data_IF_696249302787
#
_entry.id   IF_696249302787
#
_cell.length_a   1.000
_cell.length_b   1.000
_cell.length_c   1.000
_cell.angle_alpha   90.00
_cell.angle_beta   90.00
_cell.angle_gamma   90.00
#
_symmetry.space_group_name_H-M   'P 1'
#
loop_
_entity.id
_entity.type
_entity.pdbx_description
1 polymer ?
#
# COMPACT_ATOMS: atom_id res chain seq x y z
N UNK A 1 -20.33 -4.99 -6.61
CA UNK A 1 -21.65 -4.96 -6.55
C UNK A 1 -22.28 -3.67 -5.41
N UNK A 2 -21.36 -2.69 -4.44
CA UNK A 2 -21.80 -1.75 -4.07
C UNK A 2 -21.62 -0.33 -3.63
N UNK A 3 -19.81 0.00 -4.35
CA UNK A 3 -19.38 1.42 -5.03
C UNK A 3 -20.04 1.71 -5.96
N UNK A 4 -20.62 1.51 -7.24
CA UNK A 4 -20.77 1.68 -8.49
C UNK A 4 -21.99 2.75 -7.81
N UNK A 5 -22.90 2.26 -7.23
CA UNK A 5 -24.49 2.78 -6.33
C UNK A 5 -24.34 4.17 -5.86
N UNK A 6 -23.32 4.10 -4.82
CA UNK A 6 -22.93 5.32 -3.92
C UNK A 6 -22.48 7.00 -5.11
N UNK A 7 -21.53 6.11 -5.82
CA UNK A 7 -21.39 7.17 -7.13
C UNK A 7 -22.01 7.77 -8.16
N UNK A 8 -23.24 6.92 -8.64
CA UNK A 8 -24.52 6.76 -8.77
C UNK A 8 -25.03 8.18 -8.56
N UNK A 9 -25.30 7.87 -7.15
CA UNK A 9 -26.71 8.75 -6.22
C UNK A 9 -25.78 10.41 -6.64
N UNK A 10 -24.57 10.23 -6.68
CA UNK A 10 -23.92 12.02 -6.84
C UNK A 10 -23.83 12.51 -8.06
N UNK A 11 -24.12 11.45 -9.00
CA UNK A 11 -24.37 12.00 -10.62
C UNK A 11 -25.45 13.56 -10.73
N UNK A 12 -26.75 12.81 -10.26
CA UNK A 12 -27.72 13.47 -10.13
C UNK A 12 -27.46 14.85 -9.31
N UNK A 13 -27.05 15.15 -8.50
CA UNK A 13 -26.39 16.52 -7.75
C UNK A 13 -25.25 17.22 -8.71
N UNK A 14 -24.43 16.29 -8.95
CA UNK A 14 -23.18 16.70 -9.86
C UNK A 14 -23.79 17.47 -10.63
N UNK A 15 -25.16 16.93 -11.26
CA UNK A 15 -25.48 17.45 -13.31
C UNK A 15 -25.83 18.86 -13.18
N UNK A 16 -25.90 19.73 -12.19
CA UNK A 16 -26.23 20.79 -12.28
C UNK A 16 -25.34 21.91 -12.09
N UNK A 17 -23.67 21.02 -11.84
CA UNK A 17 -22.67 21.69 -12.00
C UNK A 17 -22.27 22.34 -13.64
N UNK A 18 -21.17 22.93 -13.76
CA UNK A 18 -20.25 23.21 -14.73
C UNK A 18 -19.86 21.83 -15.16
N UNK A 19 -19.14 21.16 -15.96
CA UNK A 19 -18.73 19.75 -16.39
C UNK A 19 -17.22 19.64 -15.60
N UNK A 20 -16.84 20.75 -15.63
CA UNK A 20 -15.64 20.97 -15.69
C UNK A 20 -15.35 20.39 -13.49
N UNK A 21 -16.25 21.34 -13.21
CA UNK A 21 -16.10 21.34 -11.54
C UNK A 21 -16.46 19.72 -10.99
N UNK A 22 -17.97 19.19 -12.06
CA UNK A 22 -18.75 17.74 -11.87
C UNK A 22 -17.41 16.73 -11.87
N UNK A 23 -16.80 16.97 -12.90
CA UNK A 23 -15.43 15.84 -13.31
C UNK A 23 -14.42 16.23 -11.97
N UNK A 24 -14.44 17.04 -11.43
CA UNK A 24 -13.00 17.30 -10.81
C UNK A 24 -13.42 17.10 -9.43
N UNK A 25 -14.81 16.82 -9.16
CA UNK A 25 -15.70 16.63 -7.69
C UNK A 25 -15.40 14.83 -7.77
N UNK A 26 -16.02 14.08 -8.84
CA UNK A 26 -15.82 12.96 -9.18
C UNK A 26 -14.37 12.35 -8.65
N UNK A 27 -13.11 13.13 -9.40
CA UNK A 27 -12.23 12.62 -9.57
C UNK A 27 -11.86 12.71 -8.17
N UNK A 28 -11.79 13.87 -7.29
CA UNK A 28 -11.48 13.82 -5.81
C UNK A 28 -12.36 12.32 -5.04
N UNK A 29 -14.06 12.21 -5.25
CA UNK A 29 -14.22 11.20 -4.45
C UNK A 29 -14.01 9.93 -4.89
N UNK A 30 -13.83 9.95 -6.07
CA UNK A 30 -12.78 8.74 -6.79
C UNK A 30 -11.61 8.21 -6.28
N UNK A 31 -10.68 9.27 -5.66
CA UNK A 31 -9.27 9.90 -5.37
C UNK A 31 -9.65 8.78 -3.92
N UNK A 32 -10.38 9.94 -3.04
CA UNK A 32 -10.38 9.22 -1.66
C UNK A 32 -11.05 7.82 -1.68
N UNK A 33 -12.02 7.13 -2.63
CA UNK A 33 -12.95 5.81 -2.46
C UNK A 33 -11.61 4.75 -2.71
N UNK A 34 -10.81 4.74 -4.00
CA UNK A 34 -9.82 3.90 -4.35
C UNK A 34 -8.77 3.71 -3.79
N UNK A 35 -8.20 4.81 -2.41
CA UNK A 35 -7.02 4.85 -1.84
C UNK A 35 -6.67 3.30 -1.18
N UNK A 36 -5.53 2.79 -1.50
CA UNK A 36 -4.66 1.78 -0.99
C UNK A 36 -3.56 2.16 0.19
N UNK A 37 -3.77 1.56 1.36
CA UNK A 37 -2.50 1.97 1.72
C UNK A 37 -1.49 1.38 1.86
N UNK A 38 -0.55 1.91 2.03
CA UNK A 38 1.19 1.49 1.56
C UNK A 38 1.60 1.35 2.86
N UNK A 39 1.88 0.17 3.94
CA UNK A 39 2.15 0.21 5.45
C UNK A 39 3.37 -0.09 4.84
N UNK A 40 4.51 0.32 5.74
CA UNK A 40 6.10 -0.08 5.71
C UNK A 40 6.53 -1.04 7.11
N UNK A 41 6.61 -1.79 6.98
CA UNK A 41 7.31 -2.56 8.36
C UNK A 41 8.47 -2.61 8.75
N UNK A 42 9.16 -1.89 9.93
CA UNK A 42 10.19 -1.45 9.79
C UNK A 42 10.96 -2.00 11.18
N UNK A 43 11.99 -2.28 11.38
CA UNK A 43 12.49 -2.75 12.35
C UNK A 43 14.15 -3.67 12.66
N UNK A 44 14.88 -4.17 13.89
CA UNK A 44 15.77 -4.97 13.84
C UNK A 44 15.83 -6.06 13.02
N UNK A 45 17.00 -6.23 12.87
CA UNK A 45 16.99 -7.83 12.01
C UNK A 45 16.72 -8.96 13.28
N UNK A 46 15.94 -9.79 12.79
CA UNK A 46 15.41 -10.79 13.83
C UNK A 46 14.83 -10.82 14.88
N UNK A 47 13.75 -9.63 14.38
CA UNK A 47 12.59 -8.85 14.94
C UNK A 47 11.08 -9.33 14.91
N UNK A 48 10.96 -10.37 13.63
CA UNK A 48 10.22 -10.99 13.39
C UNK A 48 9.08 -10.58 12.05
N UNK A 49 9.55 -9.59 11.28
CA UNK A 49 9.23 -8.46 10.66
C UNK A 49 8.45 -9.48 9.19
N UNK A 50 9.07 -10.24 8.96
CA UNK A 50 9.38 -11.28 8.12
C UNK A 50 8.05 -12.58 8.24
N UNK A 51 8.27 -12.76 9.46
CA UNK A 51 7.28 -13.89 10.16
C UNK A 51 5.85 -13.49 10.43
N UNK A 52 5.65 -11.83 10.23
CA UNK A 52 4.52 -11.01 10.95
C UNK A 52 3.97 -10.97 9.27
N UNK A 53 4.85 -10.90 8.33
CA UNK A 53 4.32 -10.75 6.69
C UNK A 53 3.93 -11.98 6.40
N UNK A 54 4.31 -13.45 6.36
CA UNK A 54 4.12 -14.29 6.37
C UNK A 54 2.69 -14.88 7.10
N UNK A 55 2.48 -14.50 8.28
CA UNK A 55 1.54 -14.42 9.04
C UNK A 55 0.47 -13.76 8.19
N UNK A 56 0.21 -12.65 7.77
CA UNK A 56 -0.87 -11.83 7.71
C UNK A 56 -1.04 -12.38 5.48
N UNK A 57 -0.16 -12.22 5.01
CA UNK A 57 -0.27 -13.24 4.12
C UNK A 57 -0.51 -14.75 4.09
N UNK A 58 -0.52 -15.62 4.62
CA UNK A 58 -1.41 -16.70 4.67
C UNK A 58 -2.88 -16.85 4.66
N UNK A 59 -3.43 -15.74 4.74
CA UNK A 59 -5.09 -16.00 3.97
C UNK A 59 -5.35 -14.54 2.96
N UNK A 60 -5.16 -15.37 1.87
CA UNK A 60 -5.59 -14.94 0.34
C UNK A 60 -4.55 -13.64 0.23
N UNK A 61 -3.52 -14.28 -0.91
CA UNK A 61 -3.12 -13.11 -0.83
C UNK A 61 -3.43 -12.56 -2.74
N UNK A 62 -3.96 -11.61 -3.06
CA UNK A 62 -3.83 -11.56 -4.73
C UNK A 62 -2.55 -11.59 -5.51
N UNK A 63 -2.54 -12.66 -6.55
CA UNK A 63 -1.23 -12.56 -7.49
C UNK A 63 -0.38 -11.66 -7.77
N UNK A 64 -0.24 -10.36 -7.18
CA UNK A 64 0.52 -9.48 -7.58
C UNK A 64 1.97 -9.42 -6.85
N UNK A 65 2.38 -11.04 -6.79
CA UNK A 65 3.90 -11.34 -6.32
C UNK A 65 4.71 -11.75 -6.94
N UNK A 66 5.54 -10.47 -7.62
CA UNK A 66 6.85 -10.51 -7.47
C UNK A 66 7.90 -11.55 -6.49
N UNK A 67 7.61 -12.58 -5.87
CA UNK A 67 7.86 -13.35 -4.86
C UNK A 67 9.82 -13.61 -5.12
N UNK A 68 10.22 -12.89 -5.19
CA UNK A 68 11.55 -13.22 -5.32
C UNK A 68 12.24 -13.10 -3.86
N UNK A 69 12.66 -15.10 -3.27
CA UNK A 69 13.43 -14.56 -2.32
C UNK A 69 14.56 -14.32 -1.86
N UNK A 70 15.24 -13.00 -1.52
CA UNK A 70 15.87 -12.62 -0.81
C UNK A 70 15.27 -10.86 0.01
N UNK A 71 14.75 -11.08 1.15
CA UNK A 71 15.02 -9.96 2.36
C UNK A 71 15.48 -8.74 2.08
N UNK A 72 16.51 -8.91 0.99
CA UNK A 72 17.30 -7.62 0.96
C UNK A 72 16.59 -6.00 -0.47
N UNK A 73 15.84 -6.90 -0.72
CA UNK A 73 15.17 -6.13 -1.74
C UNK A 73 13.72 -5.67 -1.11
N UNK A 74 13.06 -4.23 -0.85
CA UNK A 74 11.29 -4.67 -0.11
C UNK A 74 10.80 -5.22 -0.73
N UNK A 75 10.17 -6.50 -0.28
CA UNK A 75 9.48 -6.69 -0.73
C UNK A 75 7.64 -6.22 -0.43
N UNK A 76 6.65 -5.63 -1.29
CA UNK A 76 5.75 -5.12 -1.75
C UNK A 76 4.27 -6.85 -1.51
N UNK A 77 3.68 -6.73 -0.70
CA UNK A 77 2.60 -7.42 -0.75
C UNK A 77 1.16 -6.89 -0.72
N UNK A 78 0.09 -6.85 -1.88
CA UNK A 78 -0.91 -6.26 -2.00
C UNK A 78 -2.04 -7.30 -1.38
N UNK A 79 -2.52 -7.20 -0.14
CA UNK A 79 -3.84 -7.60 0.33
C UNK A 79 -5.40 -7.25 -0.01
N UNK A 80 -6.01 -8.06 -0.39
CA UNK A 80 -7.67 -7.65 -0.56
C UNK A 80 -8.29 -8.22 0.83
N UNK A 81 -8.65 -6.75 1.21
CA UNK A 81 -9.95 -7.35 2.55
C UNK A 81 -11.16 -6.68 1.82
N UNK A 82 -11.87 -7.88 1.47
CA UNK A 82 -13.36 -7.57 0.90
C UNK A 82 -13.05 -6.95 -0.66
N UNK A 83 -13.35 -5.62 -0.84
CA UNK A 83 -13.37 -4.59 -1.88
C UNK A 83 -12.16 -3.58 -2.02
N UNK A 84 -11.60 -3.70 -0.85
CA UNK A 84 -10.26 -2.54 -0.20
C UNK A 84 -8.80 -3.28 -1.10
N UNK A 85 -8.25 -3.02 -0.95
CA UNK A 85 -6.72 -3.16 -1.42
C UNK A 85 -5.55 -2.51 -0.44
N UNK A 86 -5.17 -3.12 0.33
CA UNK A 86 -3.67 -2.72 0.99
C UNK A 86 -2.57 -3.41 0.78
N UNK A 87 -1.13 -2.33 0.39
CA UNK A 87 -0.21 -2.79 0.29
C UNK A 87 1.00 -2.72 1.76
N UNK A 88 1.04 -3.76 2.02
CA UNK A 88 2.30 -4.11 2.64
C UNK A 88 3.96 -4.16 2.34
N UNK A 89 5.21 -3.29 2.75
CA UNK A 89 6.32 -3.59 2.79
C UNK A 89 7.51 -4.02 3.44
N UNK A 90 7.49 -5.39 3.32
CA UNK A 90 8.45 -5.59 4.39
C UNK A 90 9.61 -5.19 3.69
N UNK A 91 10.39 -4.29 4.98
CA UNK A 91 11.87 -3.44 4.82
C UNK A 91 12.71 -4.19 5.32
N UNK A 92 14.27 -4.27 4.96
CA UNK A 92 15.01 -5.37 5.56
C UNK A 92 14.97 -4.27 7.00
N UNK A 93 15.75 -5.45 7.90
CA UNK A 93 16.14 -5.03 9.22
C UNK A 93 17.16 -4.28 9.51
N UNK A 94 17.66 -3.01 10.57
CA UNK A 94 18.11 -2.66 10.93
C UNK A 94 19.70 -3.34 11.73
N UNK A 95 21.16 -3.37 11.79
CA UNK A 95 21.39 -4.05 12.70
C UNK A 95 22.24 -5.27 12.73
N UNK A 96 22.57 -6.06 11.42
CA UNK A 96 22.80 -6.85 10.95
C UNK A 96 24.70 -6.79 11.04
N UNK A 97 25.03 -5.58 10.30
CA UNK A 97 26.22 -4.81 10.37
C UNK A 97 26.43 -3.59 10.02
N UNK A 98 27.24 -2.78 10.48
CA UNK A 98 27.42 -1.28 10.17
C UNK A 98 27.74 -1.13 8.84
N UNK A 99 28.20 -1.88 7.84
CA UNK A 99 28.43 -1.89 6.38
C UNK A 99 26.65 -1.75 5.83
N UNK A 100 26.34 -2.49 6.31
CA UNK A 100 25.18 -2.67 6.00
C UNK A 100 23.84 -2.07 6.09
N UNK A 101 24.17 -1.36 7.20
CA UNK A 101 23.22 -0.32 7.99
C UNK A 101 23.08 1.14 6.93
N UNK A 102 24.23 1.35 6.37
CA UNK A 102 24.39 2.24 5.41
C UNK A 102 23.63 2.29 4.09
N UNK A 103 23.54 0.88 3.44
CA UNK A 103 22.57 0.56 2.71
C UNK A 103 21.32 0.51 2.72
N UNK A 104 20.78 -0.16 3.84
CA UNK A 104 19.74 0.26 4.44
C UNK A 104 19.08 1.71 4.36
N UNK A 105 19.58 2.32 5.54
CA UNK A 105 19.47 3.92 4.89
C UNK A 105 19.26 4.41 4.08
N UNK A 106 19.99 4.32 2.99
CA UNK A 106 19.84 4.27 1.69
C UNK A 106 18.69 4.28 1.14
N UNK A 107 18.29 2.29 1.13
CA UNK A 107 17.12 2.47 0.52
C UNK A 107 15.43 2.70 1.39
N UNK A 108 15.65 3.14 3.02
CA UNK A 108 14.60 3.39 3.53
C UNK A 108 14.41 5.11 3.09
N UNK A 109 15.53 5.61 2.61
CA UNK A 109 15.06 6.90 2.07
C UNK A 109 14.37 7.04 0.39
N UNK A 110 14.90 6.36 0.10
CA UNK A 110 14.14 5.81 -1.50
C UNK A 110 12.64 5.41 -1.01
N UNK A 111 12.15 4.78 -0.38
CA UNK A 111 11.33 4.03 0.21
C UNK A 111 10.03 4.84 1.00
N UNK A 112 10.86 5.53 2.08
CA UNK A 112 9.82 6.28 2.91
C UNK A 112 8.84 7.46 1.95
N UNK A 113 9.02 7.84 0.93
CA UNK A 113 7.94 8.98 0.51
C UNK A 113 6.94 8.14 -0.19
N UNK A 114 6.92 6.83 -0.59
CA UNK A 114 5.96 5.74 -0.49
C UNK A 114 5.19 5.13 -0.08
N UNK A 115 5.34 5.51 0.87
CA UNK A 115 4.83 4.94 2.65
C UNK A 115 3.41 5.64 2.86
N UNK A 116 2.61 5.26 3.12
CA UNK A 116 1.97 6.15 4.11
C UNK A 116 2.26 5.78 5.50
N UNK A 117 2.88 6.57 6.29
CA UNK A 117 3.02 6.53 7.93
C UNK A 117 2.29 6.91 8.60
#
# INVERSE_FOLDING_TARGET
>A
MRHSEGLQSLQQPLSSLPQWVSERILQQINQLTHYEPVIGIMGKTGAGKSSLCNALFAGDVSPVSDVAACTREPMRFRLQMGKRYMTIVDLPGVGESGARDTEYAALYRKQLPQLDL
#
